data_IF_253440780601
#
_entry.id   IF_253440780601
#
_cell.length_a   1.000
_cell.length_b   1.000
_cell.length_c   1.000
_cell.angle_alpha   90.00
_cell.angle_beta   90.00
_cell.angle_gamma   90.00
#
_symmetry.space_group_name_H-M   'P 1'
#
loop_
_entity.id
_entity.type
_entity.pdbx_description
1 polymer ?
#
# COMPACT_ATOMS: atom_id res chain seq x y z
N UNK A 1 -24.68 18.12 -8.71
CA UNK A 1 -23.52 17.95 -9.63
C UNK A 1 -23.74 16.76 -10.79
N UNK A 2 -24.01 17.00 -11.42
CA UNK A 2 -24.10 16.52 -12.52
C UNK A 2 -23.42 14.88 -12.65
N UNK A 3 -24.08 13.69 -12.74
CA UNK A 3 -22.99 12.34 -12.58
C UNK A 3 -22.35 12.65 -13.82
N UNK A 4 -21.47 11.85 -13.59
CA UNK A 4 -20.14 12.23 -14.78
C UNK A 4 -21.16 10.85 -16.02
N UNK A 5 -20.88 11.27 -16.97
CA UNK A 5 -21.06 10.29 -18.48
C UNK A 5 -19.83 8.58 -18.47
N UNK A 6 -19.96 7.66 -18.93
CA UNK A 6 -19.55 6.50 -19.48
C UNK A 6 -17.85 7.15 -19.75
N UNK A 7 -18.25 8.04 -21.04
CA UNK A 7 -16.64 8.17 -21.33
C UNK A 7 -15.72 9.15 -20.93
N UNK A 8 -16.89 9.98 -19.56
CA UNK A 8 -16.09 10.98 -18.62
C UNK A 8 -15.28 10.18 -17.66
N UNK A 9 -15.70 9.15 -17.18
CA UNK A 9 -15.37 7.69 -15.82
C UNK A 9 -13.94 6.99 -16.83
N UNK A 10 -14.03 6.70 -17.96
CA UNK A 10 -13.05 5.97 -18.74
C UNK A 10 -11.78 6.92 -18.81
N UNK A 11 -11.89 8.51 -19.65
CA UNK A 11 -10.87 8.86 -19.58
C UNK A 11 -10.08 9.35 -17.96
N UNK A 12 -11.08 9.38 -17.14
CA UNK A 12 -10.79 9.88 -16.17
C UNK A 12 -9.50 8.71 -14.99
N UNK A 13 -10.13 7.11 -15.56
CA UNK A 13 -9.71 6.53 -15.15
C UNK A 13 -8.14 6.19 -15.80
N UNK A 14 -8.13 6.13 -16.79
CA UNK A 14 -6.83 6.36 -17.93
C UNK A 14 -5.87 7.22 -17.35
N UNK A 15 -6.28 8.57 -16.81
CA UNK A 15 -5.48 9.88 -16.23
C UNK A 15 -5.48 9.18 -15.05
N UNK A 16 -5.80 8.80 -14.48
CA UNK A 16 -5.50 8.15 -12.73
C UNK A 16 -4.04 7.03 -12.64
N UNK A 17 -4.27 6.38 -13.72
CA UNK A 17 -3.57 5.25 -13.78
C UNK A 17 -2.36 5.57 -14.53
N UNK A 18 -2.12 6.25 -15.25
CA UNK A 18 -0.49 7.34 -15.28
C UNK A 18 -0.06 7.84 -14.23
N UNK A 19 -1.16 8.88 -13.51
CA UNK A 19 -0.66 9.65 -12.08
C UNK A 19 0.25 8.39 -11.61
N UNK A 20 -0.85 7.13 -11.36
CA UNK A 20 -0.77 6.15 -10.16
C UNK A 20 0.62 5.45 -11.05
N UNK A 21 0.76 5.24 -11.94
CA UNK A 21 2.30 5.24 -12.22
C UNK A 21 3.46 5.91 -12.02
N UNK A 22 3.37 7.09 -12.20
CA UNK A 22 4.33 8.13 -11.71
C UNK A 22 4.74 8.29 -10.41
N UNK A 23 3.26 8.06 -9.77
CA UNK A 23 3.33 8.13 -7.97
C UNK A 23 4.06 6.82 -7.72
N UNK A 24 3.80 5.32 -8.31
CA UNK A 24 4.57 4.30 -8.10
C UNK A 24 6.24 4.28 -8.32
N UNK A 25 6.73 5.17 -9.70
CA UNK A 25 7.57 5.29 -9.74
C UNK A 25 8.66 5.98 -8.95
N UNK A 26 8.19 7.27 -8.20
CA UNK A 26 8.79 8.01 -7.50
C UNK A 26 8.56 7.33 -5.95
N UNK A 27 7.59 6.44 -5.85
CA UNK A 27 8.04 5.87 -4.37
C UNK A 27 9.18 4.74 -4.61
N UNK A 28 9.52 4.02 -5.53
CA UNK A 28 10.28 3.36 -5.99
C UNK A 28 11.85 3.94 -5.45
N UNK A 29 11.79 5.46 -6.19
CA UNK A 29 12.82 6.26 -6.13
C UNK A 29 13.55 6.60 -4.81
N UNK A 30 12.29 6.74 -4.01
CA UNK A 30 12.62 7.49 -2.59
C UNK A 30 12.32 6.53 -1.76
N UNK A 31 12.70 5.31 -1.96
CA UNK A 31 12.76 3.92 -1.04
C UNK A 31 14.46 3.50 -1.66
N UNK A 32 14.65 3.12 -2.57
CA UNK A 32 16.09 3.21 -2.95
C UNK A 32 16.81 4.42 -2.00
N UNK A 33 16.60 5.77 -2.38
CA UNK A 33 17.50 6.89 -1.60
C UNK A 33 17.37 6.74 -0.22
N UNK A 34 16.54 5.97 0.13
CA UNK A 34 16.24 6.09 1.85
C UNK A 34 16.99 4.61 2.44
N UNK A 35 17.13 3.76 1.46
CA UNK A 35 17.88 2.64 1.75
C UNK A 35 19.36 2.94 1.77
N UNK A 36 20.01 3.88 0.54
CA UNK A 36 21.30 4.35 0.25
C UNK A 36 21.45 5.01 1.71
N UNK A 37 21.06 5.77 2.34
CA UNK A 37 21.05 6.49 3.48
C UNK A 37 21.47 5.89 4.50
N UNK A 38 20.82 4.52 4.80
CA UNK A 38 20.64 3.79 5.88
C UNK A 38 22.03 2.85 5.85
N UNK A 39 21.94 2.68 4.61
CA UNK A 39 23.38 1.92 4.39
C UNK A 39 24.55 3.02 4.62
N UNK A 40 24.39 4.04 4.37
CA UNK A 40 25.79 4.95 4.66
C UNK A 40 25.78 4.85 5.86
N UNK A 41 24.32 5.11 6.22
CA UNK A 41 24.88 5.42 8.09
C UNK A 41 25.43 4.21 8.95
N UNK A 42 24.86 3.13 8.70
CA UNK A 42 25.57 1.35 9.07
C UNK A 42 27.02 1.70 8.68
N UNK A 43 27.48 1.69 7.77
CA UNK A 43 28.48 1.81 7.25
C UNK A 43 30.00 2.84 8.12
N UNK A 44 29.04 4.22 8.55
CA UNK A 44 29.61 4.80 9.39
C UNK A 44 29.91 4.18 11.01
N UNK A 45 28.85 4.30 11.01
CA UNK A 45 28.53 4.23 12.67
C UNK A 45 28.38 2.66 13.30
N UNK A 46 28.25 1.64 11.95
CA UNK A 46 28.43 0.25 12.70
C UNK A 46 26.71 -0.07 12.72
N UNK A 47 26.71 -1.46 12.38
CA UNK A 47 24.69 -2.13 12.75
C UNK A 47 24.38 -2.84 13.78
N UNK A 48 24.00 -2.30 14.90
CA UNK A 48 23.39 -3.05 16.02
C UNK A 48 23.32 -4.30 16.14
N UNK A 49 22.70 -5.07 15.02
CA UNK A 49 22.21 -6.18 15.08
C UNK A 49 22.50 -7.11 13.20
N UNK A 50 23.90 -7.42 12.81
CA UNK A 50 23.98 -7.41 11.26
C UNK A 50 23.39 -8.57 10.60
N UNK A 51 22.75 -9.61 11.94
CA UNK A 51 22.14 -10.67 11.50
C UNK A 51 20.38 -10.33 11.41
N UNK A 52 19.76 -9.11 11.44
CA UNK A 52 18.73 -8.75 11.56
C UNK A 52 18.50 -7.90 10.43
N UNK A 53 17.28 -8.51 9.80
CA UNK A 53 16.75 -7.57 8.60
C UNK A 53 15.77 -6.50 9.35
N UNK A 54 16.03 -5.42 8.74
CA UNK A 54 15.17 -3.90 9.13
C UNK A 54 15.87 -3.30 10.40
N UNK A 55 14.89 -2.23 10.28
CA UNK A 55 14.87 -1.32 11.65
C UNK A 55 13.73 -1.71 12.56
N UNK A 56 14.00 -1.58 13.70
CA UNK A 56 13.35 -1.84 14.81
C UNK A 56 13.52 -0.42 15.13
N UNK A 57 12.01 -0.04 15.06
CA UNK A 57 11.60 1.23 15.78
C UNK A 57 11.33 1.60 17.20
N UNK A 58 11.27 0.06 18.38
CA UNK A 58 10.71 -0.13 19.08
C UNK A 58 12.35 0.11 20.21
N UNK A 59 13.30 -0.18 19.03
CA UNK A 59 14.73 -0.79 20.08
C UNK A 59 15.61 0.82 19.77
N UNK A 60 15.76 1.03 20.78
CA UNK A 60 16.69 2.16 21.53
C UNK A 60 18.09 2.37 20.51
N UNK A 61 18.24 1.18 20.29
CA UNK A 61 19.92 0.87 19.33
C UNK A 61 19.54 1.76 18.01
N UNK A 62 18.66 1.67 17.30
CA UNK A 62 18.09 2.10 16.15
C UNK A 62 17.88 3.48 16.14
N UNK A 63 18.03 4.40 17.63
CA UNK A 63 17.59 5.84 17.67
C UNK A 63 18.76 6.42 16.71
N UNK A 64 19.71 6.31 16.14
CA UNK A 64 20.47 7.24 16.02
C UNK A 64 20.02 6.97 14.93
N UNK A 65 20.05 5.80 13.53
CA UNK A 65 19.44 5.91 12.45
C UNK A 65 18.77 6.09 11.91
N UNK A 66 17.57 6.36 12.85
CA UNK A 66 16.30 6.67 12.84
C UNK A 66 15.98 8.42 12.63
N UNK A 67 16.85 8.69 13.53
CA UNK A 67 17.17 10.04 13.28
C UNK A 67 17.55 11.00 12.52
N UNK A 68 18.96 10.23 11.93
CA UNK A 68 19.70 10.26 10.98
C UNK A 68 19.15 10.62 9.15
N UNK A 69 17.88 9.74 9.92
CA UNK A 69 17.57 9.34 8.25
C UNK A 69 15.71 9.98 8.26
N UNK A 70 15.12 10.13 9.30
CA UNK A 70 13.86 10.41 9.47
C UNK A 70 13.21 11.72 8.58
N UNK A 71 14.71 12.45 7.87
CA UNK A 71 13.37 13.22 6.28
C UNK A 71 13.18 12.46 5.19
N UNK A 72 14.12 11.32 4.95
CA UNK A 72 14.04 10.28 3.85
C UNK A 72 12.93 9.55 4.04
N UNK A 73 13.02 8.83 5.70
CA UNK A 73 11.33 8.05 5.53
C UNK A 73 9.97 8.87 5.23
N UNK A 74 10.48 10.30 5.89
CA UNK A 74 8.95 11.17 5.95
C UNK A 74 8.63 11.19 4.20
N UNK A 75 9.81 11.41 3.48
CA UNK A 75 9.42 11.94 2.23
C UNK A 75 9.23 10.45 1.47
N UNK A 76 9.51 9.25 2.21
CA UNK A 76 8.84 8.37 1.18
C UNK A 76 7.48 8.08 1.93
N UNK A 77 6.99 8.13 2.60
CA UNK A 77 6.08 7.92 3.31
C UNK A 77 5.03 9.01 3.12
N UNK A 78 5.49 10.04 2.46
CA UNK A 78 4.38 10.79 2.09
C UNK A 78 4.05 10.67 0.29
N UNK A 79 4.78 10.40 -0.18
CA UNK A 79 5.26 9.78 -1.70
C UNK A 79 3.58 8.46 -1.50
N UNK A 80 4.21 7.11 -0.10
CA UNK A 80 3.45 6.20 -0.57
C UNK A 80 1.83 6.46 -0.49
N UNK A 81 2.06 7.44 0.78
CA UNK A 81 0.06 8.18 0.67
C UNK A 81 -0.34 8.75 -0.36
N UNK A 82 0.64 9.21 -0.97
CA UNK A 82 0.10 10.09 -2.61
C UNK A 82 -0.33 8.57 -3.42
N UNK A 83 0.44 8.19 -3.83
CA UNK A 83 0.21 6.95 -4.33
C UNK A 83 -0.87 5.96 -4.09
N UNK A 84 -1.30 6.00 -2.44
CA UNK A 84 -2.77 5.21 -1.96
C UNK A 84 -3.56 6.30 -2.47
N UNK A 85 -3.75 6.81 -2.27
CA UNK A 85 -4.65 7.98 -2.65
C UNK A 85 -5.27 7.88 -4.13
N UNK A 86 -3.92 8.11 -4.68
CA UNK A 86 -4.36 7.84 -6.37
C UNK A 86 -5.32 6.85 -6.40
N UNK A 87 -4.62 5.48 -6.06
CA UNK A 87 -5.15 4.02 -5.99
C UNK A 87 -6.78 4.07 -5.28
N UNK A 88 -7.09 4.54 -4.62
CA UNK A 88 -8.58 4.82 -3.88
C UNK A 88 -9.19 6.11 -5.24
N UNK A 89 -8.76 6.85 -5.84
CA UNK A 89 -9.56 7.52 -6.68
C UNK A 89 -9.80 6.79 -7.75
N UNK A 90 -8.57 5.96 -8.07
CA UNK A 90 -8.97 5.06 -9.49
C UNK A 90 -10.01 3.89 -8.97
N UNK A 91 -10.28 3.18 -8.16
CA UNK A 91 -11.41 2.39 -7.45
C UNK A 91 -12.82 3.10 -7.54
N UNK A 92 -12.53 4.02 -7.18
CA UNK A 92 -13.75 5.41 -7.21
C UNK A 92 -14.19 5.36 -8.43
N UNK A 93 -13.55 5.66 -9.41
CA UNK A 93 -14.05 5.64 -10.74
C UNK A 93 -14.48 4.34 -11.21
N UNK A 94 -13.84 3.29 -10.86
CA UNK A 94 -13.90 2.14 -11.51
C UNK A 94 -15.46 1.84 -10.86
N UNK A 95 -15.49 1.96 -9.83
CA UNK A 95 -17.01 1.54 -8.99
C UNK A 95 -17.86 2.25 -9.93
N UNK A 96 -17.85 3.86 -10.07
CA UNK A 96 -18.96 4.33 -11.02
C UNK A 96 -19.05 3.85 -12.09
N UNK A 97 -18.42 3.20 -12.75
CA UNK A 97 -18.14 2.91 -14.24
C UNK A 97 -18.52 1.45 -14.05
N UNK A 98 -18.84 0.30 -13.01
CA UNK A 98 -19.36 -0.44 -12.35
C UNK A 98 -20.85 -0.31 -12.53
N UNK A 99 -21.42 0.90 -11.31
CA UNK A 99 -22.90 1.11 -11.33
C UNK A 99 -23.56 1.40 -12.81
N UNK A 100 -22.76 1.99 -13.88
CA UNK A 100 -22.99 2.64 -14.97
C UNK A 100 -23.51 1.60 -15.91
N UNK A 101 -23.12 0.54 -16.00
CA UNK A 101 -23.05 -0.91 -17.03
C UNK A 101 -23.64 -1.53 -15.97
N UNK A 102 -24.18 -1.93 -14.48
CA UNK A 102 -24.25 -2.41 -14.10
C UNK A 102 -23.80 -4.08 -13.69
N UNK A 103 -22.62 -4.11 -13.91
CA UNK A 103 -21.46 -4.66 -13.24
C UNK A 103 -21.81 -4.86 -11.69
N UNK A 104 -22.38 -5.63 -11.16
CA UNK A 104 -22.42 -5.68 -9.67
C UNK A 104 -21.54 -6.73 -8.77
N UNK A 105 -20.55 -6.32 -8.21
CA UNK A 105 -19.71 -7.85 -7.32
C UNK A 105 -20.58 -8.33 -6.07
N UNK A 106 -20.70 -9.60 -6.52
CA UNK A 106 -21.30 -10.40 -5.59
C UNK A 106 -20.23 -11.04 -4.69
N UNK A 107 -21.04 -10.71 -3.31
CA UNK A 107 -19.71 -11.80 -2.32
C UNK A 107 -20.00 -12.92 -2.25
N UNK A 108 -19.06 -13.70 -2.17
CA UNK A 108 -19.53 -15.02 -2.51
C UNK A 108 -19.97 -15.40 -0.91
N UNK A 109 -20.63 -16.88 -1.07
CA UNK A 109 -21.48 -17.56 -0.49
C UNK A 109 -20.29 -18.21 0.85
N UNK A 110 -20.48 -17.61 2.18
CA UNK A 110 -19.59 -18.14 3.05
C UNK A 110 -19.76 -20.11 2.79
N UNK A 111 -18.11 -20.37 3.11
CA UNK A 111 -18.26 -21.37 3.05
C UNK A 111 -18.76 -22.40 4.03
N UNK A 112 -19.54 -23.51 3.56
CA UNK A 112 -20.36 -24.00 4.95
C UNK A 112 -19.35 -24.76 5.88
N UNK A 113 -19.30 -24.57 6.81
CA UNK A 113 -18.01 -25.33 7.92
C UNK A 113 -19.09 -25.82 8.68
N UNK A 114 -19.15 -27.10 7.98
CA UNK A 114 -19.58 -28.63 8.85
C UNK A 114 -18.61 -28.02 10.32
N UNK A 115 -18.93 -27.85 11.11
CA UNK A 115 -19.03 -28.22 12.81
C UNK A 115 -19.22 -29.22 12.66
N UNK A 116 -17.70 -29.89 12.83
CA UNK A 116 -17.90 -31.88 13.23
C UNK A 116 -17.13 -31.64 14.63
N UNK A 117 -17.98 -32.32 15.98
CA UNK A 117 -17.52 -33.00 17.53
C UNK A 117 -16.28 -33.54 16.99
N UNK A 118 -15.38 -33.62 18.15
CA UNK A 118 -13.99 -34.79 17.76
C UNK A 118 -14.98 -36.08 17.55
N UNK A 119 -16.51 -36.17 17.80
CA UNK A 119 -17.08 -37.57 17.93
C UNK A 119 -17.69 -37.71 16.12
N UNK A 120 -17.08 -36.78 15.07
CA UNK A 120 -17.59 -36.77 13.70
C UNK A 120 -19.18 -36.56 13.63
N UNK A 121 -20.01 -35.94 15.18
CA UNK A 121 -21.33 -35.30 14.33
C UNK A 121 -21.23 -34.13 13.83
N UNK A 122 -22.22 -33.67 12.97
CA UNK A 122 -22.29 -32.89 12.19
C UNK A 122 -23.69 -32.11 12.90
N UNK A 123 -22.65 -30.73 13.60
CA UNK A 123 -24.28 -29.81 14.38
C UNK A 123 -24.89 -29.37 13.30
N UNK A 124 -26.47 -29.56 12.73
CA UNK A 124 -27.06 -28.78 12.43
C UNK A 124 -27.38 -27.10 12.56
#
# INVERSE_FOLDING_TARGET
MKKPTKQQLIERIAELSIEHCHAHYAVTCLREDYKDEVFRYFRAHGEPYPNRHGIDYSDPAYDGVIRATAQSYERMSEAKRHRYNIKRRIDTAVRNLMDQRGDQLRRPAPAVVKRATLNGETLQ
#
